data_IF_384507375828
#
_entry.id   IF_384507375828
#
_cell.length_a   1.000
_cell.length_b   1.000
_cell.length_c   1.000
_cell.angle_alpha   90.00
_cell.angle_beta   90.00
_cell.angle_gamma   90.00
#
_symmetry.space_group_name_H-M   'P 1'
#
loop_
_entity.id
_entity.type
_entity.pdbx_description
1 polymer ?
#
# COMPACT_ATOMS: atom_id res chain seq x y z
N UNK A 1 4.18 4.29 11.72
CA UNK A 1 2.93 3.41 11.08
C UNK A 1 4.07 2.00 10.07
N UNK A 2 3.69 1.03 10.33
CA UNK A 2 4.14 0.03 9.50
C UNK A 2 3.26 -0.25 8.45
N UNK A 3 3.93 -0.75 6.52
CA UNK A 3 2.86 -1.18 5.13
C UNK A 3 3.91 -2.12 5.19
N UNK A 4 3.29 -3.20 5.09
CA UNK A 4 3.94 -4.65 4.52
C UNK A 4 3.04 -4.68 3.15
N UNK A 5 3.50 -5.08 1.73
CA UNK A 5 3.14 -5.94 1.06
C UNK A 5 3.67 -7.08 1.19
N UNK A 6 2.44 -8.20 0.92
CA UNK A 6 2.18 -9.75 0.69
C UNK A 6 1.49 -10.16 -0.21
N UNK A 7 2.16 -10.66 -1.44
CA UNK A 7 1.23 -10.97 -2.55
C UNK A 7 1.64 -12.76 -2.33
N UNK A 8 0.62 -13.66 -2.66
CA UNK A 8 0.71 -15.29 -2.25
C UNK A 8 0.76 -15.45 -4.12
N UNK A 9 0.56 -14.67 -5.26
CA UNK A 9 0.85 -15.85 -6.63
C UNK A 9 2.00 -14.94 -7.84
N UNK A 10 2.40 -13.98 -7.25
CA UNK A 10 3.37 -12.90 -7.88
C UNK A 10 4.69 -12.80 -6.80
N UNK A 11 5.57 -13.53 -7.48
CA UNK A 11 7.31 -13.74 -7.03
C UNK A 11 7.97 -12.21 -7.47
N UNK A 12 7.47 -12.33 -9.09
CA UNK A 12 8.01 -11.12 -9.54
C UNK A 12 6.85 -10.16 -10.09
N UNK A 13 6.66 -9.79 -8.83
CA UNK A 13 5.29 -8.41 -9.58
C UNK A 13 5.83 -7.27 -9.51
N UNK A 14 5.27 -6.42 -10.52
CA UNK A 14 6.00 -4.90 -10.45
C UNK A 14 5.18 -4.07 -9.11
N UNK A 15 6.23 -3.63 -8.92
CA UNK A 15 6.03 -2.34 -7.21
C UNK A 15 4.61 -1.80 -7.29
N UNK A 16 3.86 -1.78 -6.41
CA UNK A 16 2.71 -1.26 -6.07
C UNK A 16 3.48 0.09 -5.46
N UNK A 17 2.70 1.01 -6.40
CA UNK A 17 2.90 2.56 -6.16
C UNK A 17 1.54 3.27 -4.39
N UNK A 18 2.31 3.20 -3.14
CA UNK A 18 1.02 4.07 -2.81
C UNK A 18 1.38 4.97 -2.21
N UNK A 19 0.15 6.49 -2.02
CA UNK A 19 0.27 7.45 -2.53
C UNK A 19 0.05 7.56 -0.40
N UNK A 20 1.02 8.58 0.30
CA UNK A 20 0.96 8.48 1.49
C UNK A 20 0.35 10.19 2.01
N UNK A 21 -0.87 10.51 1.90
CA UNK A 21 -1.53 11.87 1.76
C UNK A 21 -1.67 12.29 0.88
N UNK A 22 -1.32 13.49 0.57
CA UNK A 22 -1.11 14.31 -0.93
C UNK A 22 0.48 14.47 -1.34
N UNK A 23 1.81 14.20 -0.72
CA UNK A 23 2.59 14.90 -0.45
C UNK A 23 3.95 13.55 -0.64
N UNK A 24 3.35 11.73 -0.02
CA UNK A 24 3.85 11.11 -0.46
C UNK A 24 3.35 9.92 -1.27
N UNK A 25 5.14 9.43 -1.61
CA UNK A 25 4.29 8.39 -2.48
C UNK A 25 5.65 7.09 -1.94
N UNK A 26 5.08 6.17 -2.39
CA UNK A 26 6.32 4.95 -2.01
C UNK A 26 5.81 3.52 -3.05
N UNK A 27 6.87 3.13 -3.33
CA UNK A 27 7.12 1.89 -4.24
C UNK A 27 7.42 0.77 -3.04
N UNK A 28 6.39 -0.22 -3.30
CA UNK A 28 6.42 -1.30 -2.34
C UNK A 28 6.84 -2.88 -3.61
N UNK A 29 7.48 -3.07 -3.23
CA UNK A 29 7.88 -4.93 -3.99
C UNK A 29 7.43 -5.77 -2.93
N UNK A 30 7.00 -7.16 -3.54
CA UNK A 30 6.25 -8.08 -2.93
C UNK A 30 7.48 -8.44 -1.44
N UNK A 31 6.82 -8.46 -0.33
CA UNK A 31 7.43 -8.72 0.64
C UNK A 31 8.48 -7.86 1.86
N UNK A 32 8.35 -6.24 0.81
CA UNK A 32 8.66 -5.67 1.48
C UNK A 32 7.72 -4.89 2.50
N UNK A 33 8.48 -4.20 3.48
CA UNK A 33 7.36 -3.55 4.56
C UNK A 33 8.48 -1.99 4.84
N UNK A 34 7.23 -1.10 4.70
CA UNK A 34 8.17 0.68 4.84
C UNK A 34 7.75 0.80 6.43
N UNK A 35 8.57 1.73 6.94
CA UNK A 35 7.92 2.16 8.05
C UNK A 35 7.47 3.57 7.92
N UNK A 36 6.59 4.43 8.27
CA UNK A 36 6.28 6.07 8.04
C UNK A 36 5.82 6.55 9.33
N UNK A 37 6.26 7.57 9.44
CA UNK A 37 6.06 8.44 10.88
C UNK A 37 4.75 9.60 9.66
N UNK A 38 3.80 9.16 10.81
CA UNK A 38 2.69 10.14 10.42
C UNK A 38 2.51 11.49 11.31
N UNK A 39 3.08 12.43 10.65
CA UNK A 39 3.65 13.53 11.81
C UNK A 39 2.03 14.06 11.74
N UNK A 40 0.57 14.17 11.05
CA UNK A 40 -0.16 15.06 11.67
C UNK A 40 -1.61 13.63 12.60
N UNK A 41 -0.72 12.61 13.26
CA UNK A 41 -1.23 11.30 13.73
C UNK A 41 -1.93 10.38 12.62
N UNK A 42 -2.84 11.09 11.49
CA UNK A 42 -3.41 10.47 10.65
C UNK A 42 -3.64 10.75 9.08
N UNK A 43 -3.79 9.67 8.06
CA UNK A 43 -3.38 10.01 6.81
C UNK A 43 -4.00 8.99 6.46
N UNK A 44 -4.43 9.46 5.25
CA UNK A 44 -5.25 8.91 3.97
C UNK A 44 -3.81 8.24 3.10
N UNK A 45 -4.17 7.28 2.98
CA UNK A 45 -3.61 5.63 1.85
C UNK A 45 -4.60 5.19 0.95
N UNK A 46 -3.84 5.96 -0.17
CA UNK A 46 -4.56 4.98 -1.52
C UNK A 46 -3.21 4.20 -2.50
N UNK A 47 -4.02 3.07 -3.18
CA UNK A 47 -3.06 2.81 -4.06
C UNK A 47 -3.06 3.17 -5.46
N UNK A 48 -2.01 3.56 -5.75
CA UNK A 48 -2.05 3.74 -7.48
C UNK A 48 -2.46 3.12 -8.31
N UNK A 49 -3.60 3.35 -9.65
CA UNK A 49 -4.35 2.17 -10.39
C UNK A 49 -4.71 1.27 -9.47
N UNK A 50 -5.34 1.29 -8.00
CA UNK A 50 -6.45 0.61 -7.29
C UNK A 50 -7.85 1.05 -7.63
N UNK A 51 -8.59 0.28 -7.66
CA UNK A 51 -10.33 0.51 -7.79
C UNK A 51 -10.67 0.54 -6.23
N UNK A 52 -9.77 0.45 -5.35
CA UNK A 52 -9.88 0.43 -3.79
C UNK A 52 -9.76 1.71 -3.40
N UNK A 53 -10.91 2.25 -2.29
CA UNK A 53 -11.12 3.50 -1.45
C UNK A 53 -10.05 3.85 -1.16
N UNK A 54 -9.36 5.05 -0.75
CA UNK A 54 -8.30 5.57 -0.21
C UNK A 54 -8.82 4.97 1.47
N UNK A 55 -7.93 4.75 2.28
CA UNK A 55 -7.77 3.97 3.49
C UNK A 55 -7.59 5.47 4.78
N UNK A 56 -7.84 5.69 5.69
CA UNK A 56 -7.27 6.57 6.75
C UNK A 56 -6.67 5.50 7.87
N UNK A 57 -5.39 6.07 8.34
CA UNK A 57 -4.66 5.48 8.67
C UNK A 57 -4.22 6.11 9.64
N UNK A 58 -3.49 5.66 10.95
CA UNK A 58 -2.90 6.31 12.09
C UNK A 58 -1.65 5.43 12.23
N UNK A 59 -1.08 6.59 13.53
CA UNK A 59 0.75 5.90 13.61
C UNK A 59 0.55 4.09 14.05
N UNK A 60 -0.23 4.15 14.47
CA UNK A 60 0.13 2.91 15.50
C UNK A 60 -0.71 1.48 14.23
N UNK A 61 -1.26 2.04 13.47
CA UNK A 61 -1.92 1.10 12.44
C UNK A 61 -0.81 0.45 11.70
N UNK A 62 -1.47 -1.01 11.30
CA UNK A 62 -0.94 -1.89 10.70
C UNK A 62 -1.17 -2.44 9.18
N UNK A 63 -0.61 -1.86 8.14
CA UNK A 63 -1.43 -2.41 6.69
C UNK A 63 -0.59 -3.41 6.11
N UNK A 64 -1.44 -4.06 5.89
CA UNK A 64 -1.04 -5.21 4.92
C UNK A 64 -2.05 -5.44 3.59
N UNK A 65 -0.77 -4.99 2.82
CA UNK A 65 -1.91 -5.23 1.11
C UNK A 65 -1.25 -6.16 0.49
N UNK A 66 -3.00 -6.94 0.08
CA UNK A 66 -3.10 -8.14 -0.23
C UNK A 66 -3.86 -7.69 -1.75
N UNK A 67 -3.06 -8.56 -3.03
CA UNK A 67 -3.50 -8.83 -3.81
C UNK A 67 -4.58 -9.80 -3.97
N UNK A 68 -5.71 -9.21 -4.81
CA UNK A 68 -6.77 -9.82 -5.22
C UNK A 68 -6.48 -10.44 -6.59
N UNK A 69 -5.90 -12.13 -6.71
CA UNK A 69 -5.60 -12.09 -8.58
C UNK A 69 -6.66 -11.63 -9.55
N UNK A 70 -8.33 -12.11 -8.84
CA UNK A 70 -9.32 -11.46 -10.24
C UNK A 70 -9.00 -10.19 -10.93
N UNK A 71 -8.36 -9.35 -10.39
CA UNK A 71 -8.09 -8.15 -10.87
C UNK A 71 -6.72 -7.76 -11.35
N UNK A 72 -5.93 -9.06 -11.54
CA UNK A 72 -4.99 -9.02 -12.53
C UNK A 72 -5.53 -9.47 -13.87
N UNK A 73 -6.41 -9.23 -14.09
CA UNK A 73 -6.81 -9.39 -15.65
C UNK A 73 -7.64 -8.47 -16.05
N UNK A 74 -7.71 -7.44 -15.51
CA UNK A 74 -8.43 -6.28 -15.86
C UNK A 74 -7.65 -5.06 -15.67
N UNK A 75 -5.99 -4.80 -16.72
CA UNK A 75 -5.20 -4.11 -16.99
C UNK A 75 -5.89 -3.19 -17.87
#
# INVERSE_FOLDING_TARGET
>A
MNIKRQTRLVRMGAPVTIFIGDKHKAALYNGDSLDIDLPDGQTQLSVKHSRQTAITVSDEDKLLLKDNPLNLLLF
#
